data_IF_482275424891
#
_entry.id   IF_482275424891
#
_cell.length_a   1.000
_cell.length_b   1.000
_cell.length_c   1.000
_cell.angle_alpha   90.00
_cell.angle_beta   90.00
_cell.angle_gamma   90.00
#
_symmetry.space_group_name_H-M   'P 1'
#
loop_
_entity.id
_entity.type
_entity.pdbx_description
1 polymer ?
#
# COMPACT_ATOMS: atom_id res chain seq x y z
N UNK A 1 -2.54 -14.78 -17.96
CA UNK A 1 -2.79 -13.26 -17.53
C UNK A 1 -2.20 -12.42 -17.89
N UNK A 2 -1.88 -11.49 -18.50
CA UNK A 2 -0.86 -10.75 -18.69
C UNK A 2 -0.39 -9.83 -17.55
N UNK A 3 0.82 -10.05 -17.45
CA UNK A 3 1.86 -9.28 -15.90
C UNK A 3 1.90 -8.38 -16.63
N UNK A 4 1.87 -7.36 -16.74
CA UNK A 4 2.16 -5.68 -16.81
C UNK A 4 3.16 -5.16 -15.36
N UNK A 5 3.90 -5.04 -16.21
CA UNK A 5 5.35 -4.19 -15.14
C UNK A 5 4.99 -2.57 -15.34
N UNK A 6 4.52 -2.11 -13.71
CA UNK A 6 4.05 -1.05 -13.54
C UNK A 6 5.62 0.04 -12.99
N UNK A 7 6.97 -0.55 -12.92
CA UNK A 7 8.05 0.58 -13.09
C UNK A 7 9.09 -0.99 -12.41
N UNK A 8 10.46 -0.88 -12.25
CA UNK A 8 11.46 -1.46 -11.86
C UNK A 8 10.90 -2.13 -10.54
N UNK A 9 9.45 -1.10 -9.74
CA UNK A 9 9.68 -1.13 -8.45
C UNK A 9 8.39 -1.82 -7.73
N UNK A 10 7.64 -2.23 -8.62
CA UNK A 10 6.23 -2.54 -8.65
C UNK A 10 5.53 -3.40 -9.81
N UNK A 11 5.06 -4.80 -9.44
CA UNK A 11 4.28 -5.28 -10.37
C UNK A 11 2.51 -5.50 -9.46
N UNK A 12 1.91 -5.68 -10.38
CA UNK A 12 0.40 -5.63 -10.15
C UNK A 12 -0.19 -6.60 -11.03
N UNK A 13 -0.35 -8.08 -10.40
CA UNK A 13 -1.10 -9.19 -10.83
C UNK A 13 -2.52 -8.70 -10.45
N UNK A 14 -3.41 -9.38 -10.82
CA UNK A 14 -4.85 -9.47 -10.21
C UNK A 14 -5.10 -10.27 -9.22
N UNK A 15 -5.38 -9.60 -7.65
CA UNK A 15 -5.05 -10.48 -6.39
C UNK A 15 -4.02 -10.81 -6.39
N UNK A 16 -2.49 -10.15 -6.80
CA UNK A 16 -1.52 -10.65 -6.37
C UNK A 16 -0.12 -9.04 -6.48
N UNK A 17 -0.32 -8.39 -5.84
CA UNK A 17 0.56 -7.43 -5.49
C UNK A 17 2.42 -7.20 -5.24
N UNK A 18 2.93 -6.98 -5.78
CA UNK A 18 4.70 -7.26 -5.75
C UNK A 18 5.59 -6.23 -5.95
N UNK A 19 6.03 -5.75 -4.67
CA UNK A 19 7.06 -4.68 -4.38
C UNK A 19 8.27 -4.69 -4.65
N UNK A 20 9.05 -4.08 -5.26
CA UNK A 20 10.58 -4.47 -5.45
C UNK A 20 11.13 -2.89 -5.11
N UNK A 21 12.32 -3.45 -4.68
CA UNK A 21 13.39 -2.12 -4.52
C UNK A 21 13.41 -0.83 -4.29
N UNK A 22 12.87 -0.32 -3.18
CA UNK A 22 12.49 1.49 -2.98
C UNK A 22 11.67 1.36 -1.41
N UNK A 23 10.95 0.46 -1.19
CA UNK A 23 10.41 0.52 0.03
C UNK A 23 10.66 -0.23 1.04
N UNK A 24 10.86 0.55 2.42
CA UNK A 24 11.44 -0.34 3.34
C UNK A 24 10.18 -2.06 4.16
N UNK A 25 10.82 -3.27 3.00
CA UNK A 25 9.64 -3.97 3.55
C UNK A 25 9.84 -4.32 5.02
N UNK A 26 10.39 -4.53 5.79
CA UNK A 26 10.44 -4.64 7.23
C UNK A 26 9.16 -3.32 7.84
N UNK A 27 9.04 -2.37 7.04
CA UNK A 27 7.37 -1.68 7.73
C UNK A 27 6.57 -2.50 7.95
N UNK A 28 5.87 -3.57 7.09
CA UNK A 28 4.92 -4.12 6.88
C UNK A 28 4.30 -4.79 7.64
N UNK A 29 5.17 -5.65 8.02
CA UNK A 29 4.95 -6.96 9.39
C UNK A 29 3.96 -6.02 9.98
N UNK A 30 4.60 -4.90 10.90
CA UNK A 30 3.63 -4.51 11.93
C UNK A 30 2.95 -3.64 10.90
N UNK A 31 2.44 -3.72 9.94
CA UNK A 31 1.65 -2.41 9.99
C UNK A 31 0.65 -3.98 9.62
N UNK A 32 1.01 -5.12 9.02
CA UNK A 32 -0.29 -6.12 8.60
C UNK A 32 -1.08 -6.80 10.45
N UNK A 33 -0.19 -7.27 11.00
CA UNK A 33 -0.35 -7.58 12.13
C UNK A 33 -1.36 -6.81 12.97
N UNK A 34 -1.72 -5.69 12.93
CA UNK A 34 -2.90 -5.16 13.52
C UNK A 34 -4.36 -5.83 13.06
N UNK A 35 -3.88 -6.67 12.26
CA UNK A 35 -5.18 -7.40 11.94
C UNK A 35 -5.19 -8.82 12.10
N UNK A 36 -6.06 -8.77 13.27
CA UNK A 36 -6.41 -10.40 13.50
C UNK A 36 -7.02 -11.19 12.44
N UNK A 37 -7.55 -10.99 11.25
CA UNK A 37 -7.82 -11.52 10.40
C UNK A 37 -6.96 -11.69 9.51
N UNK A 38 -5.89 -11.94 9.24
CA UNK A 38 -5.28 -12.05 8.30
C UNK A 38 -3.47 -12.31 8.74
N UNK A 39 -3.21 -13.36 8.00
CA UNK A 39 -2.25 -14.59 8.65
C UNK A 39 -0.61 -14.47 7.12
N UNK A 40 0.28 -14.38 7.99
CA UNK A 40 1.56 -14.62 7.27
C UNK A 40 1.85 -15.63 6.48
N UNK A 41 2.06 -15.68 5.32
CA UNK A 41 2.38 -16.64 4.20
C UNK A 41 0.89 -17.02 3.30
N UNK A 42 -0.10 -16.72 3.91
CA UNK A 42 -1.58 -16.94 3.10
C UNK A 42 -2.33 -16.09 2.67
N UNK A 43 -2.03 -14.84 3.12
CA UNK A 43 -3.01 -13.49 2.94
C UNK A 43 -1.59 -12.11 1.86
N UNK A 44 -0.57 -12.52 2.85
CA UNK A 44 0.92 -11.69 2.17
C UNK A 44 2.23 -12.55 3.33
N UNK A 45 2.87 -11.90 2.35
CA UNK A 45 4.56 -12.84 2.92
C UNK A 45 5.51 -11.63 2.24
N UNK A 46 6.53 -11.97 2.58
CA UNK A 46 8.16 -10.97 2.63
C UNK A 46 9.11 -12.26 1.89
N UNK A 47 9.78 -12.14 0.39
CA UNK A 47 10.33 -13.21 0.12
C UNK A 47 11.38 -12.36 -0.55
N UNK A 48 12.66 -12.47 -0.01
CA UNK A 48 13.41 -12.10 -0.46
C UNK A 48 13.39 -10.66 0.15
N UNK A 49 13.63 -9.61 -1.28
CA UNK A 49 13.11 -8.21 -1.59
C UNK A 49 12.22 -7.89 -2.11
N UNK A 50 10.61 -8.83 -1.99
CA UNK A 50 9.64 -8.52 -2.61
C UNK A 50 8.54 -8.53 -1.35
N UNK A 51 7.88 -7.86 -1.29
CA UNK A 51 6.68 -8.44 -0.26
C UNK A 51 5.54 -8.74 -1.43
N UNK A 52 4.83 -10.04 -1.44
CA UNK A 52 3.70 -10.19 -1.63
C UNK A 52 2.54 -9.84 -0.99
N UNK A 53 1.18 -9.43 -1.76
CA UNK A 53 0.34 -9.46 -1.10
C UNK A 53 -1.39 -9.64 -1.81
N UNK A 54 -1.59 -10.65 -1.22
CA UNK A 54 -2.63 -11.50 -1.82
C UNK A 54 -4.16 -11.09 -1.49
N UNK A 55 -4.52 -10.37 -0.50
CA UNK A 55 -5.49 -10.20 -0.13
C UNK A 55 -5.93 -8.47 -0.56
N UNK A 56 -7.14 -7.96 -0.99
CA UNK A 56 -7.44 -6.91 -1.41
C UNK A 56 -7.16 -5.75 -0.78
N UNK A 57 -7.94 -5.93 0.62
CA UNK A 57 -7.51 -5.14 1.74
C UNK A 57 -6.38 -4.62 2.46
N UNK A 58 -5.16 -5.65 2.49
CA UNK A 58 -4.04 -5.80 2.74
C UNK A 58 -3.45 -4.75 1.17
N UNK A 59 -3.72 -5.27 0.16
CA UNK A 59 -2.87 -4.55 -0.93
C UNK A 59 -3.57 -2.57 -0.95
N UNK A 60 -4.56 -2.58 -0.21
CA UNK A 60 -5.16 -0.82 -0.36
C UNK A 60 -4.40 -0.38 0.16
N UNK A 61 -4.00 -0.92 1.88
CA UNK A 61 -3.37 -0.23 3.18
C UNK A 61 -1.64 -0.22 2.76
N UNK A 62 -1.29 -1.25 1.99
CA UNK A 62 0.17 -1.26 1.23
C UNK A 62 0.28 -0.10 0.49
N UNK A 63 -0.43 -0.09 -0.78
CA UNK A 63 -0.66 0.71 -1.63
C UNK A 63 -0.80 2.36 -1.05
N UNK A 64 -1.79 2.62 0.20
CA UNK A 64 -1.73 4.03 -0.07
C UNK A 64 -0.48 3.93 1.35
N UNK A 65 -0.14 3.13 2.42
CA UNK A 65 1.32 3.46 3.35
C UNK A 65 2.17 3.99 2.20
N UNK A 66 2.40 3.51 1.02
CA UNK A 66 3.84 3.65 0.45
C UNK A 66 3.35 4.94 -0.16
N UNK A 67 2.16 5.19 -0.52
CA UNK A 67 2.02 6.86 -0.98
C UNK A 67 2.22 7.35 -0.11
N UNK A 68 1.78 7.24 1.10
CA UNK A 68 2.20 8.10 2.41
C UNK A 68 3.46 8.41 2.54
N UNK A 69 4.45 7.31 2.27
CA UNK A 69 6.19 7.38 2.73
C UNK A 69 6.73 8.36 1.34
N UNK A 70 6.12 7.71 -0.13
CA UNK A 70 6.52 8.30 -1.14
C UNK A 70 6.28 10.09 -1.21
N UNK A 71 5.01 10.46 -0.18
CA UNK A 71 4.55 11.90 0.25
C UNK A 71 5.73 12.73 0.72
N UNK A 72 6.48 11.88 1.60
CA UNK A 72 7.91 12.19 2.24
C UNK A 72 7.14 12.25 4.08
N UNK A 73 6.06 11.68 4.42
CA UNK A 73 5.48 11.31 5.91
C UNK A 73 6.47 10.32 6.50
N UNK A 74 6.59 10.34 7.97
CA UNK A 74 7.54 9.41 8.65
C UNK A 74 7.21 8.03 8.93
N UNK A 75 7.62 6.76 9.05
CA UNK A 75 6.91 5.56 8.92
C UNK A 75 5.60 5.38 9.97
N UNK A 76 6.14 6.70 11.17
CA UNK A 76 4.64 6.37 12.19
C UNK A 76 3.81 6.97 12.09
N UNK A 77 3.92 8.44 11.00
CA UNK A 77 2.63 9.15 10.81
C UNK A 77 1.92 8.39 9.41
N UNK A 78 2.68 7.98 8.79
CA UNK A 78 2.22 7.38 7.67
C UNK A 78 1.29 6.01 8.29
N UNK A 79 1.64 5.71 9.31
CA UNK A 79 1.06 4.33 10.19
C UNK A 79 -0.25 4.82 10.57
N UNK A 80 -0.02 5.46 11.41
CA UNK A 80 -1.73 6.38 12.29
C UNK A 80 -2.65 6.48 10.90
N UNK A 81 -2.27 7.47 9.66
CA UNK A 81 -3.43 7.68 8.71
C UNK A 81 -4.06 6.28 8.47
N UNK A 82 -2.90 5.31 8.15
CA UNK A 82 -3.79 4.12 7.76
C UNK A 82 -4.33 3.26 8.30
N UNK A 83 -4.34 3.61 9.99
CA UNK A 83 -4.92 3.02 10.90
C UNK A 83 -6.08 4.29 11.12
N UNK A 84 -6.35 5.42 11.61
CA UNK A 84 -7.28 5.83 11.16
C UNK A 84 -8.58 6.03 10.08
N UNK A 85 -7.81 5.35 8.93
CA UNK A 85 -8.52 4.99 7.73
C UNK A 85 -9.17 3.76 8.00
N UNK A 86 -8.79 2.75 8.47
CA UNK A 86 -9.42 1.53 9.01
C UNK A 86 -10.77 1.45 9.43
N UNK A 87 -11.49 2.90 9.88
CA UNK A 87 -12.62 3.23 10.40
C UNK A 87 -13.61 3.36 9.21
N UNK A 88 -13.58 3.34 7.90
CA UNK A 88 -14.15 3.77 6.72
C UNK A 88 -13.49 2.87 5.62
N UNK A 89 -14.78 2.16 5.44
CA UNK A 89 -15.09 0.91 4.79
C UNK A 89 -14.00 0.83 3.03
N UNK A 90 -12.76 0.03 3.64
CA UNK A 90 -11.57 0.40 2.61
C UNK A 90 -11.97 -0.81 0.93
N UNK A 91 -12.84 -0.70 0.67
CA UNK A 91 -13.18 -1.63 -0.44
C UNK A 91 -12.81 -0.97 -1.76
N UNK A 92 -13.91 0.10 -1.86
CA UNK A 92 -13.63 1.31 -3.00
C UNK A 92 -12.63 1.88 -2.90
N UNK A 93 -11.62 2.10 -2.22
CA UNK A 93 -10.00 2.83 -2.34
C UNK A 93 -9.34 1.59 -3.25
N UNK A 94 -9.22 0.62 -2.47
CA UNK A 94 -8.05 -0.22 -3.51
C UNK A 94 -7.95 -0.55 -4.61
N UNK A 95 -9.62 -0.58 -5.11
CA UNK A 95 -9.82 -0.49 -6.89
C UNK A 95 -9.26 0.31 -7.66
N UNK A 96 -9.85 1.62 -7.16
CA UNK A 96 -9.35 3.01 -7.63
C UNK A 96 -7.84 3.48 -7.79
N UNK A 97 -7.50 3.20 -6.58
CA UNK A 97 -5.91 3.08 -6.28
C UNK A 97 -5.04 2.34 -7.10
N UNK A 98 -5.22 0.82 -7.61
CA UNK A 98 -5.06 0.07 -8.34
C UNK A 98 -5.48 0.22 -9.68
N UNK A 99 -6.52 0.70 -10.02
CA UNK A 99 -6.61 1.20 -11.50
C UNK A 99 -6.00 2.98 -11.64
N UNK A 100 -5.67 3.80 -11.30
CA UNK A 100 -4.90 4.73 -11.12
C UNK A 100 -3.48 4.67 -11.62
N UNK A 101 -3.29 3.75 -10.51
CA UNK A 101 -1.86 3.11 -10.60
C UNK A 101 -1.75 2.01 -11.64
N UNK A 102 -2.34 1.77 -12.79
CA UNK A 102 -2.42 0.84 -13.86
C UNK A 102 -2.64 1.71 -15.14
N UNK A 103 -2.97 3.55 -15.02
CA UNK A 103 -3.36 4.45 -16.00
C UNK A 103 -1.88 5.36 -15.83
N UNK A 104 -1.66 5.93 -14.19
CA UNK A 104 -0.47 6.84 -14.15
C UNK A 104 1.09 6.64 -13.53
N UNK A 105 0.68 5.13 -13.15
CA UNK A 105 2.12 4.67 -12.85
C UNK A 105 2.52 4.85 -11.33
N UNK A 106 3.72 4.67 -10.69
CA UNK A 106 4.00 5.14 -9.29
C UNK A 106 4.05 6.61 -8.80
N UNK A 107 4.29 7.41 -10.00
CA UNK A 107 4.34 8.83 -9.62
C UNK A 107 3.03 9.56 -9.24
N UNK A 108 1.99 9.25 -9.37
CA UNK A 108 0.67 9.54 -9.00
C UNK A 108 0.54 9.21 -7.50
N UNK A 109 1.20 8.08 -7.09
CA UNK A 109 1.30 7.34 -4.97
C UNK A 109 1.72 8.88 -4.62
N UNK A 110 2.70 9.62 -5.09
CA UNK A 110 3.34 10.91 -4.80
C UNK A 110 2.26 12.03 -4.29
N UNK A 111 1.77 12.48 -5.35
CA UNK A 111 0.48 13.30 -5.51
C UNK A 111 -0.98 12.80 -4.68
N UNK A 112 -1.22 11.70 -4.86
CA UNK A 112 -2.39 11.18 -3.91
C UNK A 112 -2.16 11.06 -2.37
N UNK A 113 -0.82 10.63 -1.80
CA UNK A 113 -0.29 10.34 -0.78
C UNK A 113 -0.03 11.91 -0.25
N UNK A 114 0.01 13.08 -0.57
CA UNK A 114 0.11 14.61 -0.23
C UNK A 114 -0.91 14.61 -0.18
N UNK A 115 -2.21 14.74 -0.98
CA UNK A 115 -3.55 14.94 -0.41
C UNK A 115 -3.90 14.19 0.53
N UNK A 116 -4.05 12.65 0.43
CA UNK A 116 -4.43 11.75 2.32
C UNK A 116 -3.74 12.45 3.16
N UNK A 117 -2.84 13.28 3.13
CA UNK A 117 -1.78 13.43 4.54
C UNK A 117 -2.74 14.96 4.38
N UNK A 118 -2.99 16.07 3.90
CA UNK A 118 -3.08 17.14 4.13
C UNK A 118 -4.47 17.09 4.22
N UNK A 119 -5.88 15.63 4.29
CA UNK A 119 -6.89 15.55 4.97
C UNK A 119 -6.65 15.28 6.15
N UNK A 120 -6.10 14.47 6.45
CA UNK A 120 -5.24 13.69 8.25
C UNK A 120 -4.21 14.94 8.34
N UNK A 121 -4.02 16.14 8.19
CA UNK A 121 -3.29 17.13 9.03
C UNK A 121 -3.51 17.64 10.08
N UNK A 122 -4.71 17.80 10.37
CA UNK A 122 -5.14 17.84 11.83
C UNK A 122 -5.29 16.88 12.96
N UNK A 123 -4.51 15.74 11.96
CA UNK A 123 -4.79 14.18 13.45
C UNK A 123 -3.46 14.05 13.45
N UNK A 124 -2.28 14.05 13.08
CA UNK A 124 -1.13 13.59 12.48
C UNK A 124 -0.68 14.56 13.83
#
# INVERSE_FOLDING_TARGET
MRVRFLSKYAVVELGRLKFRSGVKLGEFPPLFRLFIAFDEGVDWRVEGNVLEVKHPNLSERALLYIALRRAGLRSEEARRIVNMMRAFEASALASVLEYRLLQWGIDFLRDFGAAIASLYRRFL
#
